data_IF_535341129562
#
_entry.id   IF_535341129562
#
_cell.length_a   1.000
_cell.length_b   1.000
_cell.length_c   1.000
_cell.angle_alpha   90.00
_cell.angle_beta   90.00
_cell.angle_gamma   90.00
#
_symmetry.space_group_name_H-M   'P 1'
#
loop_
_entity.id
_entity.type
_entity.pdbx_description
1 polymer ?
#
# COMPACT_ATOMS: atom_id res chain seq x y z
N UNK A 1 -11.91 17.99 8.47
CA UNK A 1 -12.29 16.32 8.56
C UNK A 1 -11.02 16.10 9.07
N UNK A 2 -11.05 16.10 10.74
CA UNK A 2 -9.71 16.26 11.27
C UNK A 2 -9.83 14.42 11.57
N UNK A 3 -8.29 14.04 11.37
CA UNK A 3 -7.58 12.43 10.89
C UNK A 3 -7.79 11.61 9.85
N UNK A 4 -7.25 11.97 8.90
CA UNK A 4 -6.86 11.63 7.79
C UNK A 4 -5.73 12.15 7.14
N UNK A 5 -4.95 11.72 6.54
CA UNK A 5 -3.63 12.09 6.19
C UNK A 5 -3.55 13.71 5.16
N UNK A 6 -3.54 14.24 5.42
CA UNK A 6 -2.95 16.09 5.11
C UNK A 6 -5.02 16.00 4.83
N UNK A 7 -5.29 15.84 5.56
CA UNK A 7 -7.06 16.51 5.60
C UNK A 7 -7.57 16.35 4.27
N UNK A 8 -7.07 14.81 3.93
CA UNK A 8 -7.48 14.06 2.99
C UNK A 8 -7.25 14.57 1.32
N UNK A 9 -6.52 15.41 1.18
CA UNK A 9 -6.15 16.84 0.04
C UNK A 9 -5.12 15.59 -1.27
N UNK A 10 -4.45 14.67 -0.75
CA UNK A 10 -4.21 14.13 -1.71
C UNK A 10 -4.90 12.66 -2.13
N UNK A 11 -5.86 12.88 -2.10
CA UNK A 11 -7.18 12.02 -2.58
C UNK A 11 -6.70 11.74 -4.06
N UNK A 12 -6.96 10.76 -5.03
CA UNK A 12 -7.55 9.14 -4.30
C UNK A 12 -6.14 8.59 -3.67
N UNK A 13 -4.85 9.23 -3.97
CA UNK A 13 -3.44 8.63 -4.07
C UNK A 13 -3.19 8.00 -2.44
N UNK A 14 -3.97 9.03 -1.68
CA UNK A 14 -3.65 8.12 -0.49
C UNK A 14 -5.53 7.97 0.59
N UNK A 15 -6.42 7.58 -0.26
CA UNK A 15 -7.51 6.76 0.35
C UNK A 15 -7.07 5.41 0.71
N UNK A 16 -6.22 4.43 -0.33
CA UNK A 16 -5.56 3.38 0.13
C UNK A 16 -3.83 3.69 0.15
N UNK A 17 -3.63 2.79 0.97
CA UNK A 17 -2.20 2.88 1.79
C UNK A 17 -1.58 1.35 1.90
N UNK A 18 -0.47 0.97 1.31
CA UNK A 18 0.52 0.01 1.68
C UNK A 18 1.00 -0.08 2.72
N UNK A 19 1.41 -0.83 3.71
CA UNK A 19 2.61 -0.75 4.92
C UNK A 19 3.47 -2.67 4.41
N UNK A 20 4.64 -1.81 4.61
CA UNK A 20 5.50 -2.93 4.96
C UNK A 20 6.03 -3.21 6.22
N UNK A 21 6.62 -4.07 7.49
CA UNK A 21 7.33 -3.91 8.51
C UNK A 21 8.84 -4.14 8.08
N UNK A 22 9.22 -3.45 7.50
CA UNK A 22 10.93 -3.13 6.94
C UNK A 22 11.25 -2.13 6.82
N UNK A 23 12.54 -1.61 6.47
CA UNK A 23 12.74 -0.02 5.99
C UNK A 23 13.05 -0.43 4.54
N UNK A 24 12.20 1.16 4.52
CA UNK A 24 12.01 1.87 3.12
C UNK A 24 12.87 1.62 1.94
N UNK A 25 13.72 1.58 2.16
CA UNK A 25 14.66 1.54 1.04
C UNK A 25 15.03 0.11 0.47
N UNK A 26 15.50 -0.91 1.37
CA UNK A 26 14.74 -2.24 1.41
C UNK A 26 13.70 -2.88 0.72
N UNK A 27 12.33 -2.27 1.21
CA UNK A 27 11.30 -2.34 0.46
C UNK A 27 11.05 -2.16 -1.04
N UNK A 28 12.15 -0.62 -1.17
CA UNK A 28 11.73 -0.10 -2.36
C UNK A 28 12.83 -0.43 -3.47
N UNK A 29 14.10 -1.45 -2.95
CA UNK A 29 14.64 -1.99 -3.97
C UNK A 29 14.40 -3.41 -3.97
N UNK A 30 13.68 -4.16 -3.27
CA UNK A 30 12.93 -5.51 -3.43
C UNK A 30 11.54 -5.72 -4.41
N UNK A 31 11.06 -4.65 -4.14
CA UNK A 31 10.18 -3.91 -5.20
C UNK A 31 10.45 -3.71 -6.40
N UNK A 32 11.24 -3.10 -6.71
CA UNK A 32 12.05 -2.80 -8.10
C UNK A 32 12.43 -3.86 -8.38
N UNK A 33 13.29 -5.12 -7.94
CA UNK A 33 13.56 -5.86 -8.17
C UNK A 33 12.79 -7.35 -8.96
N UNK A 34 11.64 -6.79 -8.45
CA UNK A 34 10.57 -8.08 -8.70
C UNK A 34 9.83 -7.17 -9.96
N UNK A 35 9.92 -5.68 -9.81
CA UNK A 35 9.66 -5.11 -11.20
C UNK A 35 10.14 -5.39 -12.47
N UNK A 36 11.35 -5.11 -11.90
CA UNK A 36 12.13 -5.73 -13.33
C UNK A 36 11.96 -6.81 -13.61
N UNK A 37 11.99 -7.46 -13.08
CA UNK A 37 12.05 -8.94 -13.51
C UNK A 37 10.48 -9.52 -14.63
N UNK A 38 10.03 -8.76 -14.13
CA UNK A 38 8.30 -8.99 -15.10
C UNK A 38 8.36 -7.73 -16.19
N UNK A 39 9.01 -6.81 -15.89
CA UNK A 39 8.60 -6.09 -17.06
C UNK A 39 9.94 -5.86 -18.00
N UNK A 40 11.09 -6.77 -17.63
CA UNK A 40 12.43 -6.58 -18.17
C UNK A 40 11.55 -7.54 -19.84
N UNK A 41 11.34 -8.33 -20.25
CA UNK A 41 10.54 -8.77 -21.63
C UNK A 41 9.91 -8.10 -22.31
N UNK A 42 9.44 -6.68 -21.72
CA UNK A 42 9.14 -5.98 -22.24
C UNK A 42 9.85 -4.61 -22.77
N UNK A 43 10.61 -4.78 -22.44
CA UNK A 43 12.34 -4.00 -22.56
C UNK A 43 11.78 -2.65 -21.65
N UNK A 44 11.09 -3.03 -20.40
CA UNK A 44 10.93 -1.44 -19.67
C UNK A 44 12.34 -1.50 -18.59
N UNK A 45 12.67 -0.56 -18.08
CA UNK A 45 13.55 -0.41 -17.00
C UNK A 45 12.84 -0.10 -15.88
N UNK A 46 13.35 -0.56 -14.61
CA UNK A 46 12.55 0.02 -13.20
C UNK A 46 13.72 0.76 -12.91
N UNK A 47 13.61 2.26 -12.23
CA UNK A 47 14.34 2.66 -11.62
C UNK A 47 14.17 2.92 -9.75
N UNK A 48 15.65 3.23 -9.11
CA UNK A 48 15.23 3.58 -7.47
C UNK A 48 15.81 4.55 -7.58
N UNK A 49 15.19 5.71 -6.83
CA UNK A 49 15.77 7.05 -6.31
C UNK A 49 15.24 7.19 -5.15
N UNK A 50 16.15 8.03 -4.45
CA UNK A 50 15.90 8.65 -3.24
C UNK A 50 14.73 9.53 -3.06
N UNK A 51 13.66 9.77 -2.72
CA UNK A 51 13.30 11.11 -2.67
C UNK A 51 13.42 12.13 -1.16
N UNK A 52 13.81 13.45 -0.73
CA UNK A 52 14.44 13.67 0.54
C UNK A 52 13.34 15.33 0.21
N UNK A 53 12.84 15.56 1.52
CA UNK A 53 11.65 16.58 1.54
C UNK A 53 10.74 16.37 2.62
N UNK A 54 9.71 17.20 2.59
CA UNK A 54 8.33 17.08 3.33
C UNK A 54 7.34 16.08 2.60
N UNK A 55 6.93 15.33 3.71
CA UNK A 55 5.71 14.81 2.85
C UNK A 55 5.32 14.97 2.05
N UNK A 56 4.64 16.26 1.63
CA UNK A 56 3.88 16.67 0.01
C UNK A 56 4.76 16.68 -0.26
N UNK A 57 6.04 16.97 -0.42
CA UNK A 57 7.19 16.93 -1.62
C UNK A 57 7.39 15.70 -2.08
N UNK A 58 7.13 14.38 -0.82
CA UNK A 58 7.52 13.27 -1.58
C UNK A 58 6.40 12.52 -2.03
N UNK A 59 5.06 13.12 -1.83
CA UNK A 59 3.90 12.95 -2.88
C UNK A 59 3.75 13.58 -4.05
N UNK A 60 4.26 14.52 -4.24
CA UNK A 60 4.24 15.24 -5.18
C UNK A 60 4.87 14.91 -6.59
N UNK A 61 5.68 13.22 -5.82
CA UNK A 61 6.97 12.69 -6.83
C UNK A 61 5.97 11.54 -7.41
N UNK A 62 4.88 11.51 -7.39
CA UNK A 62 3.95 10.50 -8.07
C UNK A 62 2.97 11.36 -8.93
N UNK A 63 3.34 12.12 -8.94
CA UNK A 63 2.44 12.89 -10.06
C UNK A 63 2.81 13.44 -11.19
N UNK A 64 2.85 13.08 -12.48
CA UNK A 64 1.12 12.79 -12.75
C UNK A 64 0.83 11.79 -12.37
N UNK A 65 -1.34 11.34 -11.84
CA UNK A 65 -1.63 10.22 -12.08
C UNK A 65 -1.58 9.69 -13.39
N UNK A 66 -1.20 8.47 -13.31
CA UNK A 66 -1.21 7.54 -15.01
C UNK A 66 -2.61 6.37 -14.55
N UNK A 67 -2.79 5.86 -16.02
CA UNK A 67 -3.36 5.22 -16.40
C UNK A 67 -3.53 4.67 -18.08
N UNK A 68 -3.31 3.34 -18.63
CA UNK A 68 -3.93 2.23 -18.11
C UNK A 68 -2.58 1.67 -16.69
N UNK A 69 -1.34 2.12 -17.00
CA UNK A 69 -0.15 1.45 -16.55
C UNK A 69 0.43 2.80 -14.98
N UNK A 70 0.28 2.12 -13.91
CA UNK A 70 1.38 2.64 -12.81
C UNK A 70 2.85 2.88 -13.49
N UNK A 71 2.99 4.25 -13.05
CA UNK A 71 4.32 4.45 -13.27
C UNK A 71 5.48 4.81 -12.23
N UNK A 72 4.98 5.33 -10.64
CA UNK A 72 5.44 5.67 -9.67
C UNK A 72 5.15 5.08 -8.46
N UNK A 73 5.83 4.47 -7.95
CA UNK A 73 5.49 4.18 -6.37
C UNK A 73 6.59 4.97 -5.52
N UNK A 74 6.08 5.10 -4.24
CA UNK A 74 6.94 5.63 -2.89
C UNK A 74 6.68 5.12 -1.89
N UNK A 75 7.92 4.59 -1.42
CA UNK A 75 7.88 4.03 -0.28
C UNK A 75 8.78 5.03 0.91
N UNK A 76 7.57 4.99 2.09
CA UNK A 76 7.86 6.65 3.00
C UNK A 76 8.63 5.40 4.51
N UNK A 77 9.07 6.20 4.80
CA UNK A 77 9.72 5.52 6.16
C UNK A 77 8.45 5.95 7.45
N UNK A 78 7.97 5.68 8.12
CA UNK A 78 7.28 6.15 9.73
C UNK A 78 8.27 6.00 10.77
N UNK A 79 7.57 6.76 11.89
CA UNK A 79 8.08 7.10 12.69
C UNK A 79 7.96 5.11 13.91
N UNK A 80 7.79 4.05 13.02
CA UNK A 80 7.70 2.93 13.56
C UNK A 80 8.15 1.77 12.71
N UNK A 81 8.52 0.50 12.66
CA UNK A 81 8.85 -0.49 11.67
C UNK A 81 8.09 -0.81 10.35
N UNK A 82 7.35 -0.44 10.02
CA UNK A 82 6.55 0.04 9.17
C UNK A 82 7.00 1.07 8.03
N UNK A 83 7.22 0.88 6.95
CA UNK A 83 7.44 1.46 5.56
C UNK A 83 5.98 1.82 4.73
N UNK A 84 5.56 3.08 4.38
CA UNK A 84 4.02 3.14 3.76
C UNK A 84 4.00 2.47 1.97
N UNK A 85 3.28 2.14 1.25
CA UNK A 85 3.55 2.27 -0.01
C UNK A 85 2.47 3.11 -0.90
N UNK A 86 3.01 3.84 -1.26
CA UNK A 86 1.56 4.19 -2.34
C UNK A 86 2.13 4.67 -4.02
N UNK A 87 1.24 4.74 -4.82
CA UNK A 87 1.42 4.67 -6.07
C UNK A 87 0.46 5.72 -6.94
N UNK A 88 1.04 5.59 -7.86
CA UNK A 88 0.22 6.70 -8.99
C UNK A 88 -0.76 6.36 -10.03
N UNK A 89 -2.17 5.58 -9.37
CA UNK A 89 -3.17 5.12 -10.21
C UNK A 89 -3.95 5.72 -10.09
N UNK A 90 -4.77 5.92 -11.44
CA UNK A 90 -6.05 6.71 -11.70
C UNK A 90 -6.80 6.77 -10.08
N UNK A 91 -6.92 5.38 -9.82
CA UNK A 91 -7.92 4.57 -8.73
C UNK A 91 -7.64 5.15 -7.49
N UNK A 92 -5.98 6.11 -7.76
CA UNK A 92 -5.69 5.78 -6.20
C UNK A 92 -4.42 4.46 -5.84
N UNK A 93 -3.78 4.53 -5.02
CA UNK A 93 -2.97 2.87 -4.78
C UNK A 93 -3.71 2.16 -4.74
N UNK A 94 -3.57 0.93 -5.23
CA UNK A 94 -3.90 -0.51 -4.70
C UNK A 94 -2.93 -1.45 -4.44
N UNK A 95 -3.31 -1.52 -3.14
CA UNK A 95 -1.94 -1.91 -2.24
C UNK A 95 -2.03 -3.44 -2.01
N UNK A 96 -3.20 -4.45 -2.42
CA UNK A 96 -3.91 -5.47 -2.37
C UNK A 96 -2.43 -6.67 -2.74
N UNK A 97 -2.19 -6.43 -3.82
CA UNK A 97 -1.41 -7.37 -4.75
C UNK A 97 0.04 -6.92 -4.19
N UNK A 98 0.01 -5.88 -4.41
CA UNK A 98 1.97 -5.28 -3.75
C UNK A 98 2.24 -5.71 -2.72
N UNK A 99 1.29 -5.52 -1.46
CA UNK A 99 1.74 -5.87 -0.02
C UNK A 99 1.53 -7.53 0.39
N UNK A 100 0.64 -8.30 -0.47
CA UNK A 100 0.26 -9.60 -0.49
C UNK A 100 1.71 -10.61 -0.95
N UNK A 101 1.97 -10.00 -2.14
CA UNK A 101 3.40 -10.28 -2.66
C UNK A 101 4.48 -9.55 -2.06
N UNK A 102 4.76 -8.86 -1.32
CA UNK A 102 5.85 -8.14 -1.03
C UNK A 102 6.50 -9.03 0.76
N UNK A 103 5.04 -8.77 1.38
CA UNK A 103 4.84 -9.50 2.44
C UNK A 103 5.79 -10.74 3.04
N UNK A 104 5.01 -12.24 1.57
CA UNK A 104 6.04 -12.88 1.47
C UNK A 104 7.21 -13.01 1.12
N UNK A 105 7.60 -12.24 -0.20
CA UNK A 105 8.54 -12.06 -0.68
C UNK A 105 9.73 -11.72 0.40
N UNK A 106 9.46 -10.92 1.28
CA UNK A 106 10.54 -10.41 2.51
C UNK A 106 10.47 -10.43 3.62
N UNK A 107 9.61 -12.11 3.74
CA UNK A 107 9.30 -12.55 4.83
C UNK A 107 8.89 -11.58 6.21
N UNK A 108 8.28 -10.49 5.80
CA UNK A 108 7.65 -10.01 6.95
C UNK A 108 6.28 -9.57 6.50
N UNK A 109 5.93 -8.88 7.42
CA UNK A 109 4.34 -8.28 7.72
C UNK A 109 4.02 -7.27 6.46
N UNK A 110 2.46 -7.57 6.12
CA UNK A 110 2.36 -6.68 4.99
C UNK A 110 0.62 -5.79 5.67
N UNK A 111 0.01 -4.69 5.78
CA UNK A 111 -0.66 -3.67 5.47
C UNK A 111 -1.34 -3.70 4.55
N UNK A 112 -2.73 -3.19 3.92
CA UNK A 112 -3.42 -2.85 3.62
C UNK A 112 -4.90 -1.69 4.26
N UNK A 113 -4.36 -0.41 4.37
CA UNK A 113 -5.12 0.20 5.03
C UNK A 113 -6.20 1.29 4.08
N UNK A 114 -7.38 1.51 4.15
CA UNK A 114 -8.30 2.24 3.48
C UNK A 114 -9.24 2.79 4.61
N UNK A 115 -8.97 4.21 4.51
CA UNK A 115 -9.94 5.09 5.00
C UNK A 115 -10.18 6.44 3.68
N UNK A 116 -11.72 6.20 3.55
CA UNK A 116 -12.08 7.08 2.69
C UNK A 116 -13.51 7.72 3.41
N UNK A 117 -13.76 8.97 3.57
CA UNK A 117 -14.54 9.42 3.80
C UNK A 117 -16.18 9.05 3.04
N UNK A 118 -17.02 8.95 3.83
CA UNK A 118 -18.58 9.31 2.75
C UNK A 118 -18.47 10.88 2.82
N UNK A 119 -18.58 11.07 1.25
CA UNK A 119 -18.97 12.29 0.77
C UNK A 119 -20.35 12.32 0.24
N UNK A 120 -20.73 11.27 -0.19
CA UNK A 120 -21.80 11.20 -1.25
C UNK A 120 -22.84 12.20 -1.00
N UNK A 121 -23.43 13.19 -1.57
CA UNK A 121 -24.71 14.24 -1.43
C UNK A 121 -25.19 14.08 -2.74
N UNK A 122 -26.34 13.41 -3.18
CA UNK A 122 -27.17 13.12 -3.49
C UNK A 122 -26.77 12.16 -4.97
N UNK A 123 -26.03 12.39 -5.60
CA UNK A 123 -25.30 11.42 -6.91
C UNK A 123 -23.50 11.89 -7.14
N UNK A 124 -23.09 12.87 -5.72
CA UNK A 124 -21.78 13.08 -6.34
C UNK A 124 -21.03 13.07 -4.91
N UNK A 125 -20.03 12.51 -5.04
CA UNK A 125 -18.68 12.44 -3.79
C UNK A 125 -17.76 11.13 -4.13
N UNK A 126 -17.26 10.91 -3.04
CA UNK A 126 -17.20 9.75 -2.73
C UNK A 126 -17.65 8.64 -1.71
N UNK A 127 -18.11 7.37 -2.08
CA UNK A 127 -18.04 6.34 -1.32
C UNK A 127 -17.27 6.07 0.21
N UNK A 128 -18.05 5.71 1.44
CA UNK A 128 -16.68 6.11 2.47
C UNK A 128 -16.12 4.30 2.29
N UNK A 129 -15.32 4.11 2.97
CA UNK A 129 -14.88 2.89 3.16
C UNK A 129 -13.83 3.33 4.45
N UNK A 130 -13.54 2.28 5.57
CA UNK A 130 -12.69 1.56 6.56
C UNK A 130 -12.51 0.31 6.00
N UNK A 131 -10.96 -0.03 5.73
CA UNK A 131 -10.56 -1.74 6.01
C UNK A 131 -9.33 -1.59 6.64
N UNK A 132 -9.21 -2.72 7.44
CA UNK A 132 -7.83 -3.18 7.52
C UNK A 132 -7.46 -4.39 6.96
N UNK A 133 -6.57 -4.65 6.56
CA UNK A 133 -6.41 -5.94 6.03
C UNK A 133 -4.72 -6.33 5.95
N UNK A 134 -4.36 -7.57 6.96
CA UNK A 134 -3.06 -7.98 7.21
C UNK A 134 -2.74 -9.16 6.27
N UNK A 135 -1.82 -9.16 5.96
CA UNK A 135 -0.85 -10.45 4.94
C UNK A 135 0.18 -10.76 6.05
N UNK A 136 0.42 -12.25 6.23
CA UNK A 136 1.82 -12.59 7.20
C UNK A 136 2.60 -13.34 5.50
N UNK A 137 4.21 -13.51 6.30
CA UNK A 137 4.85 -14.38 4.95
C UNK A 137 4.25 -15.27 4.82
N UNK A 138 3.75 -16.01 5.55
CA UNK A 138 3.08 -17.70 4.96
C UNK A 138 2.11 -17.50 4.59
N UNK A 139 1.95 -18.44 3.15
CA UNK A 139 0.90 -18.65 2.36
C UNK A 139 -0.42 -20.08 3.33
N UNK A 140 -0.99 -18.95 4.45
CA UNK A 140 -2.45 -19.90 5.11
C UNK A 140 -2.91 -20.28 3.73
N UNK A 141 -3.57 -21.45 3.78
CA UNK A 141 -4.72 -21.90 2.46
C UNK A 141 -5.78 -21.35 2.45
N UNK A 142 -7.00 -21.58 1.74
CA UNK A 142 -7.96 -21.19 2.33
C UNK A 142 -9.00 -21.45 3.34
N UNK A 143 -9.41 -20.02 4.01
CA UNK A 143 -10.31 -20.21 5.33
C UNK A 143 -11.13 -21.26 4.72
N UNK A 144 -11.06 -22.31 5.12
CA UNK A 144 -12.11 -23.52 5.13
C UNK A 144 -12.99 -23.18 6.95
N UNK A 145 -14.23 -23.39 6.31
CA UNK A 145 -15.64 -23.82 7.59
C UNK A 145 -15.05 -24.73 8.30
N UNK A 146 -13.82 -25.21 8.51
CA UNK A 146 -13.27 -25.99 9.65
C UNK A 146 -11.72 -25.64 10.36
N UNK A 147 -11.55 -24.26 9.61
CA UNK A 147 -10.40 -23.53 10.63
C UNK A 147 -11.04 -22.83 11.80
N UNK A 148 -10.78 -23.19 13.04
CA UNK A 148 -10.70 -22.43 14.09
C UNK A 148 -11.27 -20.89 13.82
N UNK A 149 -12.85 -20.29 14.12
CA UNK A 149 -12.46 -19.04 14.07
C UNK A 149 -12.38 -18.61 15.34
N UNK A 150 -11.36 -17.58 15.35
CA UNK A 150 -10.37 -16.89 16.28
C UNK A 150 -11.39 -15.72 16.31
N UNK A 151 -11.24 -14.92 17.83
CA UNK A 151 -11.64 -13.65 18.32
C UNK A 151 -10.34 -12.65 17.93
N UNK A 152 -10.61 -11.44 17.59
CA UNK A 152 -9.89 -10.34 17.39
C UNK A 152 -8.87 -10.28 18.41
N UNK A 153 -9.42 -11.26 19.50
CA UNK A 153 -8.40 -11.41 21.38
C UNK A 153 -7.37 -12.57 20.67
N UNK A 154 -7.80 -13.52 20.26
CA UNK A 154 -6.44 -14.43 20.42
C UNK A 154 -6.44 -14.34 18.75
N UNK A 155 -6.75 -13.91 17.73
CA UNK A 155 -5.62 -13.21 16.24
C UNK A 155 -4.19 -12.47 17.15
N UNK A 156 -4.67 -11.60 18.41
CA UNK A 156 -3.15 -10.69 18.75
C UNK A 156 -2.08 -11.51 19.58
N UNK A 157 -3.03 -12.79 20.18
CA UNK A 157 -1.35 -13.62 20.50
C UNK A 157 -0.92 -14.53 19.66
N UNK A 158 -1.40 -14.60 18.32
CA UNK A 158 -0.86 -16.04 17.20
C UNK A 158 0.34 -14.64 16.49
N UNK A 159 0.01 -12.98 16.52
CA UNK A 159 0.79 -11.97 15.59
C UNK A 159 1.00 -10.86 15.79
#
# INVERSE_FOLDING_TARGET
>A
MNGLLLDDRWAPLTSEMGFLETGAEHAARAFAAWHTGLLAPRGITVEVRAVSGSLEQALSTLLPITTPEVQRQLFLPTRSPWTAYLENGWGGTDASSAMRYMARTLGCRGLRVVAVPNTIRKDKGRFGAVMLTMYGPQRKGPVLPTHAEFTLAQAREEF
#
